data_IF_188985456426
#
_entry.id   IF_188985456426
#
_cell.length_a   1.000
_cell.length_b   1.000
_cell.length_c   1.000
_cell.angle_alpha   90.00
_cell.angle_beta   90.00
_cell.angle_gamma   90.00
#
_symmetry.space_group_name_H-M   'P 1'
#
loop_
_entity.id
_entity.type
_entity.pdbx_description
1 polymer ?
#
# COMPACT_ATOMS: atom_id res chain seq x y z
N UNK A 1 -20.16 10.70 -16.23
CA UNK A 1 -19.94 9.17 -15.97
C UNK A 1 -20.29 9.14 -14.20
N UNK A 2 -21.13 8.64 -13.44
CA UNK A 2 -21.51 8.52 -11.89
C UNK A 2 -20.30 8.31 -11.22
N UNK A 3 -19.94 8.40 -10.57
CA UNK A 3 -18.93 8.20 -9.56
C UNK A 3 -18.81 6.80 -9.17
N UNK A 4 -20.03 6.09 -8.87
CA UNK A 4 -20.16 4.70 -8.71
C UNK A 4 -19.34 3.60 -10.11
N UNK A 5 -19.99 4.24 -11.06
CA UNK A 5 -19.81 3.94 -12.49
C UNK A 5 -18.22 3.58 -12.74
N UNK A 6 -17.56 4.93 -12.21
CA UNK A 6 -15.99 4.81 -12.61
C UNK A 6 -15.19 3.92 -11.61
N UNK A 7 -15.98 3.68 -10.33
CA UNK A 7 -15.04 3.10 -9.12
C UNK A 7 -15.27 1.50 -9.83
N UNK A 8 -16.63 0.77 -10.05
CA UNK A 8 -16.86 -0.48 -10.77
C UNK A 8 -16.00 -0.28 -11.92
N UNK A 9 -15.91 0.71 -13.11
CA UNK A 9 -14.86 0.60 -14.05
C UNK A 9 -13.81 0.45 -13.72
N UNK A 10 -12.56 1.36 -13.01
CA UNK A 10 -11.75 1.11 -11.93
C UNK A 10 -11.26 -0.09 -11.77
N UNK A 11 -12.51 -0.75 -10.94
CA UNK A 11 -12.43 -2.07 -9.98
C UNK A 11 -12.04 -3.39 -11.08
N UNK A 12 -13.13 -3.37 -12.15
CA UNK A 12 -13.15 -4.16 -13.40
C UNK A 12 -11.62 -3.91 -13.88
N UNK A 13 -11.17 -3.39 -14.22
CA UNK A 13 -9.85 -2.75 -14.79
C UNK A 13 -8.55 -3.62 -13.97
N UNK A 14 -8.61 -2.88 -12.81
CA UNK A 14 -7.99 -3.62 -11.45
C UNK A 14 -8.20 -5.07 -11.44
N UNK A 15 -8.57 -5.78 -11.15
CA UNK A 15 -9.40 -7.13 -11.31
C UNK A 15 -8.68 -8.14 -12.24
N UNK A 16 -8.11 -7.22 -13.44
CA UNK A 16 -7.47 -7.60 -15.06
C UNK A 16 -5.93 -7.32 -15.09
N UNK A 17 -5.50 -6.61 -13.94
CA UNK A 17 -4.38 -6.30 -14.32
C UNK A 17 -3.38 -7.83 -13.82
N UNK A 18 -2.40 -7.70 -14.90
CA UNK A 18 -1.38 -9.04 -14.60
C UNK A 18 -0.59 -8.39 -13.25
N UNK A 19 -0.49 -9.49 -12.35
CA UNK A 19 0.33 -9.19 -11.34
C UNK A 19 1.12 -11.00 -11.22
N UNK A 20 2.38 -10.30 -10.50
CA UNK A 20 3.04 -11.73 -10.15
C UNK A 20 2.83 -12.64 -9.32
N UNK A 21 3.10 -13.82 -8.98
CA UNK A 21 2.92 -14.66 -7.87
C UNK A 21 3.65 -15.51 -7.46
N UNK A 22 4.49 -15.34 -5.96
CA UNK A 22 5.13 -16.16 -5.76
C UNK A 22 4.98 -17.54 -4.76
N UNK A 23 6.32 -18.14 -4.21
CA UNK A 23 6.42 -18.92 -3.46
C UNK A 23 6.52 -18.61 -1.68
N UNK A 24 6.76 -18.85 -1.08
CA UNK A 24 7.00 -18.59 0.67
C UNK A 24 8.31 -18.44 0.63
N UNK A 25 9.23 -18.50 -0.14
CA UNK A 25 10.71 -17.74 -0.51
C UNK A 25 10.48 -16.49 -1.43
N UNK A 26 9.52 -15.62 -1.75
CA UNK A 26 9.41 -14.78 -2.22
C UNK A 26 10.17 -14.57 -3.94
N UNK A 27 10.10 -16.14 -4.23
CA UNK A 27 10.51 -16.31 -5.86
C UNK A 27 9.42 -16.20 -6.29
N UNK A 28 9.41 -15.80 -7.90
CA UNK A 28 8.73 -15.59 -8.63
C UNK A 28 8.32 -16.68 -9.62
N UNK A 29 6.78 -17.06 -9.26
CA UNK A 29 6.47 -19.09 -9.88
C UNK A 29 5.68 -18.21 -11.25
N UNK A 30 5.36 -17.33 -11.69
CA UNK A 30 4.48 -17.02 -12.93
C UNK A 30 3.53 -15.65 -12.95
N UNK A 31 2.53 -15.35 -13.43
CA UNK A 31 1.92 -14.46 -14.05
C UNK A 31 0.51 -14.70 -13.84
N UNK A 32 -0.43 -13.52 -13.65
CA UNK A 32 -1.93 -14.00 -13.38
C UNK A 32 -2.43 -12.89 -13.52
N UNK A 33 -4.11 -12.59 -13.54
CA UNK A 33 -4.89 -12.07 -13.45
C UNK A 33 -5.28 -11.66 -12.03
N UNK A 34 -5.26 -10.44 -11.15
CA UNK A 34 -5.39 -9.79 -9.69
C UNK A 34 -6.34 -10.85 -9.38
N UNK A 35 -7.51 -10.71 -9.79
CA UNK A 35 -8.92 -11.75 -9.32
C UNK A 35 -8.52 -13.29 -9.41
N UNK A 36 -7.37 -13.74 -10.37
CA UNK A 36 -7.34 -15.12 -10.13
C UNK A 36 -6.49 -15.19 -9.00
N UNK A 37 -5.43 -14.45 -8.52
CA UNK A 37 -4.67 -14.61 -7.87
C UNK A 37 -5.24 -14.59 -6.41
N UNK A 38 -6.22 -13.66 -6.34
CA UNK A 38 -6.95 -13.83 -4.69
C UNK A 38 -8.18 -15.15 -4.78
N UNK A 39 -8.52 -15.31 -6.16
CA UNK A 39 -9.81 -16.71 -6.24
C UNK A 39 -8.47 -17.96 -5.92
N UNK A 40 -7.33 -18.26 -6.40
CA UNK A 40 -6.80 -19.57 -6.12
C UNK A 40 -5.96 -19.53 -4.50
N UNK A 41 -6.18 -18.06 -3.59
CA UNK A 41 -5.31 -17.94 -2.50
C UNK A 41 -4.23 -17.72 -2.77
N UNK A 42 -3.26 -17.43 -4.01
CA UNK A 42 -2.23 -17.85 -3.87
C UNK A 42 -1.48 -15.91 -3.50
N UNK A 43 0.02 -16.25 -3.02
CA UNK A 43 0.86 -15.13 -2.66
C UNK A 43 1.33 -14.28 -3.38
N UNK A 44 0.92 -13.48 -3.79
CA UNK A 44 1.26 -11.74 -4.68
C UNK A 44 2.18 -11.37 -3.89
N UNK A 45 2.95 -10.02 -4.42
CA UNK A 45 3.93 -8.89 -4.53
C UNK A 45 3.22 -7.09 -4.10
N UNK A 46 3.32 -7.31 -3.22
CA UNK A 46 2.66 -5.95 -2.65
C UNK A 46 4.05 -4.81 -2.48
N UNK A 47 4.00 -3.51 -2.32
CA UNK A 47 4.29 -2.65 -1.65
C UNK A 47 3.85 -1.73 -1.02
N UNK A 48 4.54 -1.14 0.08
CA UNK A 48 3.77 -0.45 0.92
C UNK A 48 4.64 1.06 1.45
N UNK A 49 4.06 2.20 1.00
CA UNK A 49 5.12 3.30 1.09
C UNK A 49 4.31 4.35 2.31
N UNK A 50 5.58 4.35 3.39
CA UNK A 50 4.97 5.11 4.45
C UNK A 50 5.80 6.70 3.98
N UNK A 51 4.48 7.43 3.91
CA UNK A 51 5.14 9.17 3.29
C UNK A 51 5.26 9.47 4.47
N UNK A 52 5.85 10.49 5.19
CA UNK A 52 6.04 11.33 6.32
C UNK A 52 6.31 12.64 5.61
N UNK A 53 6.13 13.63 6.47
CA UNK A 53 6.58 15.30 6.52
C UNK A 53 7.34 15.32 7.21
N UNK A 54 7.97 16.57 7.00
CA UNK A 54 9.10 17.30 7.75
C UNK A 54 8.94 16.91 9.14
N UNK A 55 7.60 17.20 9.80
CA UNK A 55 7.00 17.31 11.19
C UNK A 55 7.22 15.93 11.81
N UNK A 56 7.73 14.81 10.86
CA UNK A 56 8.12 13.63 11.80
C UNK A 56 6.13 12.67 11.11
N UNK A 57 5.70 13.26 10.80
CA UNK A 57 4.07 13.22 10.76
C UNK A 57 3.87 12.02 9.53
N UNK A 58 2.75 10.69 9.65
CA UNK A 58 2.43 9.69 8.69
C UNK A 58 1.47 10.01 7.66
N UNK A 59 1.56 10.11 6.62
CA UNK A 59 0.55 10.23 5.92
C UNK A 59 -0.45 9.00 5.69
N UNK A 60 -1.66 9.03 6.26
CA UNK A 60 -2.97 8.42 6.42
C UNK A 60 -3.70 8.65 5.36
N UNK A 61 -4.62 7.59 4.95
CA UNK A 61 -5.49 7.83 3.59
C UNK A 61 -6.70 6.74 4.37
N UNK A 62 -8.01 6.94 3.69
CA UNK A 62 -9.12 6.18 4.14
C UNK A 62 -9.19 5.74 2.34
N UNK A 63 -9.50 4.41 2.06
CA UNK A 63 -9.79 3.34 1.16
C UNK A 63 -11.38 4.00 0.79
N UNK A 64 -11.37 3.90 -0.70
CA UNK A 64 -12.60 3.37 -0.85
C UNK A 64 -13.73 2.56 -0.78
N UNK A 65 -14.82 2.20 -0.88
CA UNK A 65 -15.98 1.34 -0.45
C UNK A 65 -15.48 0.24 -1.64
N UNK A 66 -15.49 0.67 -2.39
CA UNK A 66 -15.29 -0.41 -3.69
C UNK A 66 -13.94 -1.04 -3.74
N UNK A 67 -12.72 -0.84 -2.83
CA UNK A 67 -11.77 -1.94 -2.50
C UNK A 67 -12.52 -3.19 -2.16
N UNK A 68 -11.81 -4.38 -3.16
CA UNK A 68 -11.78 -6.11 -2.91
C UNK A 68 -11.28 -6.43 -1.53
N UNK A 69 -10.06 -5.40 -1.14
CA UNK A 69 -9.64 -5.73 0.75
C UNK A 69 -10.06 -4.91 1.38
N UNK A 70 -10.15 -5.04 2.40
CA UNK A 70 -10.53 -3.58 3.27
C UNK A 70 -11.33 -2.52 2.77
N UNK A 71 -12.63 -2.34 2.56
CA UNK A 71 -13.21 -1.18 1.87
C UNK A 71 -13.23 -0.24 2.97
N UNK A 72 -13.07 1.06 2.80
CA UNK A 72 -13.21 1.85 3.82
C UNK A 72 -12.35 2.50 5.34
N UNK A 73 -11.28 1.23 5.19
CA UNK A 73 -10.09 0.91 6.14
C UNK A 73 -9.28 1.92 5.86
N UNK A 74 -8.92 2.56 6.78
CA UNK A 74 -7.85 3.35 7.00
C UNK A 74 -6.48 2.30 6.65
N UNK A 75 -5.71 3.17 5.81
CA UNK A 75 -4.22 2.91 5.30
C UNK A 75 -3.37 3.99 5.89
N UNK A 76 -1.81 3.05 6.24
CA UNK A 76 -0.90 3.89 6.59
C UNK A 76 0.22 4.24 5.36
N UNK A 77 0.11 3.15 4.63
CA UNK A 77 1.23 3.09 3.54
C UNK A 77 -0.10 3.70 1.85
N UNK A 78 0.54 4.06 0.94
CA UNK A 78 0.43 4.05 -0.73
C UNK A 78 0.69 2.82 -0.73
N UNK A 79 0.55 2.23 -1.87
CA UNK A 79 0.60 1.10 -2.33
C UNK A 79 0.50 0.14 -3.24
N UNK A 80 0.40 -1.11 -3.52
CA UNK A 80 -0.25 -1.74 -4.70
C UNK A 80 0.58 -3.22 -4.66
N UNK A 81 -0.68 -4.26 -6.01
CA UNK A 81 0.78 -5.26 -6.46
C UNK A 81 2.01 -4.49 -7.43
N UNK A 82 2.87 -5.64 -7.39
CA UNK A 82 3.79 -5.71 -8.52
C UNK A 82 3.51 -5.96 -9.34
N UNK A 83 3.80 -5.92 -10.85
CA UNK A 83 3.49 -5.53 -11.85
C UNK A 83 4.01 -6.83 -12.65
N UNK A 84 3.74 -7.84 -13.78
CA UNK A 84 5.26 -8.14 -14.13
C UNK A 84 6.45 -7.39 -14.87
N UNK A 85 7.65 -7.73 -14.03
CA UNK A 85 8.67 -7.34 -14.49
C UNK A 85 8.94 -6.04 -13.88
N UNK A 86 8.20 -5.48 -12.95
CA UNK A 86 8.65 -4.78 -12.16
C UNK A 86 9.40 -5.03 -10.68
N UNK A 87 10.58 -4.55 -10.20
CA UNK A 87 10.76 -4.59 -8.77
C UNK A 87 10.19 -4.13 -8.09
N UNK A 88 10.50 -4.21 -6.82
CA UNK A 88 9.57 -3.39 -5.75
C UNK A 88 10.22 -1.83 -5.89
N UNK A 89 11.09 -1.42 -6.18
CA UNK A 89 11.43 -0.05 -5.87
C UNK A 89 10.55 0.40 -7.33
N UNK A 90 10.45 -0.09 -8.39
CA UNK A 90 9.75 0.63 -9.55
C UNK A 90 8.35 0.67 -9.44
N UNK A 91 7.70 -0.34 -8.51
CA UNK A 91 6.19 -0.20 -8.03
C UNK A 91 5.58 0.30 -6.97
N UNK A 92 6.63 0.54 -6.21
CA UNK A 92 6.48 1.39 -4.89
C UNK A 92 6.36 3.46 -5.64
N UNK A 93 7.53 3.37 -6.79
CA UNK A 93 7.75 4.56 -7.54
C UNK A 93 6.61 4.84 -8.08
N UNK A 94 5.77 4.24 -8.77
CA UNK A 94 4.65 3.83 -9.52
C UNK A 94 3.15 4.21 -8.61
N UNK A 95 3.36 3.49 -7.55
CA UNK A 95 1.96 3.55 -6.72
C UNK A 95 1.75 4.56 -6.12
N UNK A 96 2.86 4.95 -5.76
CA UNK A 96 3.10 6.46 -4.73
C UNK A 96 2.54 7.77 -5.86
N UNK A 97 3.12 7.64 -6.92
CA UNK A 97 2.59 8.44 -8.04
C UNK A 97 0.95 8.66 -8.16
N UNK A 98 0.52 7.18 -8.75
CA UNK A 98 -1.08 6.88 -8.91
C UNK A 98 -1.73 7.42 -7.67
N UNK A 99 -1.23 7.17 -6.41
CA UNK A 99 -2.44 6.93 -5.27
C UNK A 99 -2.58 8.28 -4.57
N UNK A 100 -1.06 8.86 -4.34
CA UNK A 100 -0.97 10.78 -3.62
C UNK A 100 -0.46 11.34 -4.46
N UNK A 101 -0.41 11.47 -6.02
CA UNK A 101 0.25 11.99 -6.86
C UNK A 101 1.79 12.74 -6.44
N UNK A 102 2.43 11.94 -5.83
CA UNK A 102 3.79 12.55 -5.52
C UNK A 102 4.63 11.23 -6.05
N UNK A 103 5.87 11.92 -6.83
CA UNK A 103 7.07 11.25 -7.81
C UNK A 103 8.22 11.51 -7.59
N UNK A 104 9.27 11.71 -8.28
CA UNK A 104 10.75 11.54 -8.02
C UNK A 104 11.06 12.07 -6.66
N UNK A 105 10.50 11.59 -6.20
CA UNK A 105 11.00 11.22 -4.34
C UNK A 105 12.12 10.39 -3.94
N UNK A 106 13.18 10.45 -3.36
CA UNK A 106 13.77 9.35 -2.87
C UNK A 106 13.47 8.38 -2.34
N UNK A 107 13.14 6.84 -2.47
CA UNK A 107 12.72 5.72 -1.66
C UNK A 107 13.85 4.81 -0.98
N UNK A 108 13.35 5.26 0.59
CA UNK A 108 14.12 4.54 1.61
C UNK A 108 13.67 2.91 1.59
N UNK A 109 14.30 1.95 1.24
CA UNK A 109 14.07 0.44 1.28
C UNK A 109 13.96 0.19 3.08
N UNK A 110 12.86 -0.35 3.95
CA UNK A 110 12.89 -1.02 4.86
C UNK A 110 13.08 -2.71 4.79
N UNK A 111 13.37 -3.69 3.88
CA UNK A 111 12.96 -4.84 3.65
C UNK A 111 11.74 -5.11 3.58
N UNK A 112 11.70 -6.71 3.38
CA UNK A 112 10.22 -7.51 2.74
C UNK A 112 9.48 -8.06 4.31
N UNK A 113 8.08 -8.28 4.42
CA UNK A 113 7.71 -8.96 5.29
C UNK A 113 6.32 -10.14 4.43
N UNK A 114 6.20 -10.86 5.02
CA UNK A 114 5.47 -12.19 4.88
C UNK A 114 4.38 -12.00 5.68
N UNK A 115 2.75 -11.37 5.17
CA UNK A 115 1.80 -11.81 5.29
C UNK A 115 0.71 -12.62 4.84
N UNK A 116 -0.34 -13.48 5.88
CA UNK A 116 -1.33 -14.02 5.90
C UNK A 116 -2.37 -14.17 6.70
N UNK A 117 -3.73 -13.47 5.77
CA UNK A 117 -4.91 -13.86 6.71
C UNK A 117 -5.96 -14.20 5.08
N UNK A 118 -7.23 -14.68 5.85
CA UNK A 118 -8.04 -15.11 5.11
C UNK A 118 -8.55 -13.94 3.93
N UNK A 119 -8.13 -14.47 2.73
CA UNK A 119 -8.51 -13.55 0.91
C UNK A 119 -7.38 -12.43 0.89
N UNK A 120 -6.04 -12.55 1.70
CA UNK A 120 -4.66 -11.71 1.61
C UNK A 120 -3.64 -12.44 1.88
N UNK A 121 -2.87 -12.75 0.88
CA UNK A 121 -1.40 -13.59 1.09
C UNK A 121 -0.34 -12.99 0.03
N UNK A 122 0.37 -12.10 0.74
CA UNK A 122 1.22 -11.33 0.32
C UNK A 122 2.68 -11.67 0.68
N UNK A 123 3.64 -11.14 0.09
CA UNK A 123 5.11 -10.64 0.63
C UNK A 123 5.42 -8.97 0.35
N UNK A 124 5.63 -8.22 1.41
CA UNK A 124 5.32 -6.76 1.05
C UNK A 124 6.50 -6.42 1.27
N UNK A 125 7.01 -5.56 0.20
CA UNK A 125 8.13 -4.55 0.38
C UNK A 125 7.98 -3.08 1.12
N UNK A 126 8.71 -3.00 2.21
CA UNK A 126 8.49 -1.89 2.99
C UNK A 126 9.38 -0.67 2.65
N UNK A 127 8.85 0.67 2.05
CA UNK A 127 9.65 1.61 1.93
C UNK A 127 9.35 3.32 2.44
N UNK A 128 10.03 4.19 2.52
CA UNK A 128 9.27 5.13 3.28
C UNK A 128 10.19 6.58 2.02
N UNK A 129 8.91 7.86 2.19
CA UNK A 129 9.93 8.64 1.47
C UNK A 129 9.08 9.91 2.40
N UNK A 130 9.36 10.97 1.74
CA UNK A 130 9.59 12.64 2.65
C UNK A 130 8.75 13.32 1.82
N UNK A 131 8.12 13.97 1.79
CA UNK A 131 6.95 14.64 0.97
C UNK A 131 6.06 15.78 2.42
N UNK A 132 6.47 17.13 1.54
CA UNK A 132 5.81 18.11 2.24
C UNK A 132 5.16 19.47 0.87
N UNK A 133 4.81 18.66 -0.38
CA UNK A 133 3.96 19.39 -0.80
C UNK A 133 2.18 18.64 -0.72
N UNK A 134 1.81 19.46 -1.69
CA UNK A 134 -0.01 19.22 -1.95
C UNK A 134 0.26 17.92 -2.67
N UNK A 135 -0.96 17.21 -2.13
CA UNK A 135 -1.88 15.55 -2.33
C UNK A 135 -1.94 16.04 -3.45
N UNK A 136 -1.99 14.58 -4.34
CA UNK A 136 -3.40 14.69 -5.65
C UNK A 136 -3.99 13.04 -5.64
N UNK A 137 -5.02 12.71 -4.66
CA UNK A 137 -5.67 11.79 -4.32
C UNK A 137 -6.21 11.13 -5.49
N UNK A 138 -6.07 10.29 -5.70
CA UNK A 138 -6.77 9.19 -7.06
C UNK A 138 -8.05 8.47 -6.26
N UNK A 139 -9.14 9.61 -6.75
CA UNK A 139 -10.01 9.40 -5.97
C UNK A 139 -11.41 8.16 -6.12
N UNK A 140 -10.92 7.26 -7.25
CA UNK A 140 -11.18 6.35 -7.47
C UNK A 140 -10.43 4.88 -6.17
N UNK A 141 -9.32 5.40 -5.27
CA UNK A 141 -8.96 4.28 -4.82
C UNK A 141 -8.71 5.03 -3.21
N UNK A 142 -8.72 6.35 -2.83
CA UNK A 142 -8.38 7.17 -1.84
C UNK A 142 -9.43 8.06 -1.61
N UNK A 143 -10.50 8.38 -0.91
CA UNK A 143 -11.13 8.98 0.13
C UNK A 143 -10.96 10.65 0.25
N UNK A 144 -9.62 10.37 1.26
CA UNK A 144 -9.29 11.24 2.00
C UNK A 144 -8.16 10.73 2.64
N UNK A 145 -7.05 11.71 3.20
CA UNK A 145 -6.00 11.73 3.17
C UNK A 145 -5.77 12.45 4.51
N UNK A 146 -4.49 12.04 5.81
CA UNK A 146 -4.39 13.27 6.63
C UNK A 146 -2.66 12.90 7.05
N UNK A 147 -2.34 13.82 7.61
CA UNK A 147 -0.87 13.32 8.60
C UNK A 147 -1.18 13.30 10.03
N UNK A 148 -0.63 12.04 10.66
CA UNK A 148 -0.65 11.99 11.83
C UNK A 148 0.59 11.69 12.55
N UNK A 149 1.14 12.02 13.92
CA UNK A 149 1.99 11.86 14.51
C UNK A 149 2.09 9.90 14.64
N UNK A 150 2.40 9.18 14.56
CA UNK A 150 2.83 8.02 14.86
C UNK A 150 2.25 7.09 15.76
N UNK A 151 2.64 7.79 16.51
CA UNK A 151 2.24 7.39 18.04
C UNK A 151 0.30 7.56 18.13
N UNK A 152 0.03 8.90 17.31
CA UNK A 152 -1.45 8.88 17.31
C UNK A 152 -1.96 8.15 16.39
N UNK A 153 -1.61 7.35 15.55
CA UNK A 153 -2.44 6.25 14.36
C UNK A 153 -2.50 5.46 15.20
N UNK A 154 -1.76 4.50 16.38
CA UNK A 154 -1.68 3.59 17.13
C UNK A 154 -2.73 3.99 18.09
N UNK A 155 -3.20 4.76 18.42
CA UNK A 155 -4.43 4.81 19.27
C UNK A 155 -6.04 5.31 18.57
N UNK A 156 -5.53 6.03 16.86
CA UNK A 156 -6.99 6.28 16.06
C UNK A 156 -7.12 4.26 15.64
N UNK A 157 -6.21 3.33 15.60
CA UNK A 157 -6.45 2.08 15.10
C UNK A 157 -7.13 1.29 16.54
N UNK A 158 -7.15 1.58 17.66
CA UNK A 158 -7.56 0.79 18.61
C UNK A 158 -9.54 1.30 18.17
N UNK A 159 -9.99 2.35 17.53
CA UNK A 159 -11.38 3.45 17.44
C UNK A 159 -11.84 3.28 15.88
N UNK A 160 -10.88 2.68 15.43
CA UNK A 160 -10.62 2.72 13.56
C UNK A 160 -10.75 1.68 12.88
N UNK A 161 -11.37 0.88 11.93
CA UNK A 161 -10.19 -0.06 11.37
C UNK A 161 -9.56 0.83 10.25
N UNK A 162 -7.98 -0.12 10.31
CA UNK A 162 -6.73 -0.28 9.91
C UNK A 162 -6.61 -1.19 8.81
N UNK A 163 -6.02 -1.15 7.86
CA UNK A 163 -5.42 -2.49 6.85
C UNK A 163 -4.51 -3.36 8.06
N UNK A 164 -4.41 -4.15 8.00
CA UNK A 164 -3.93 -4.84 9.40
C UNK A 164 -2.09 -5.31 8.59
N UNK A 165 -2.19 -5.45 6.81
CA UNK A 165 -0.96 -5.54 6.60
C UNK A 165 -0.37 -4.42 6.46
N UNK A 166 -0.90 -3.17 6.05
CA UNK A 166 0.03 -1.54 6.35
C UNK A 166 0.58 -1.23 8.07
N UNK A 167 -0.25 -1.90 8.77
CA UNK A 167 -0.13 -1.72 10.07
C UNK A 167 1.38 -2.84 10.05
N UNK A 168 1.24 -3.87 10.05
CA UNK A 168 2.39 -4.65 10.15
C UNK A 168 4.14 -4.09 9.77
N UNK A 169 3.96 -3.43 7.77
CA UNK A 169 4.78 -2.92 7.06
C UNK A 169 5.03 -1.44 8.44
N UNK A 170 4.43 -0.45 9.11
CA UNK A 170 4.81 0.41 9.87
C UNK A 170 5.56 -0.15 10.82
N UNK A 171 5.42 -1.47 11.80
CA UNK A 171 5.84 -2.28 12.70
C UNK A 171 7.51 -2.43 12.09
N UNK A 172 7.44 -3.34 11.22
CA UNK A 172 8.88 -3.57 10.47
C UNK A 172 9.55 -2.39 10.33
N UNK A 173 9.46 -1.14 9.96
CA UNK A 173 10.21 0.25 9.39
C UNK A 173 10.11 0.51 10.82
N UNK A 174 9.74 0.63 11.79
CA UNK A 174 10.08 1.15 13.20
C UNK A 174 10.95 0.44 14.06
N UNK A 175 10.85 -1.10 13.86
CA UNK A 175 11.95 -1.77 14.80
C UNK A 175 12.92 -1.87 13.53
N UNK A 176 13.26 -1.65 12.96
CA UNK A 176 14.71 -0.84 11.53
C UNK A 176 15.18 0.03 12.00
N UNK A 177 14.40 0.94 12.36
CA UNK A 177 14.54 2.44 12.64
C UNK A 177 15.93 2.55 13.45
N UNK A 178 17.10 2.73 13.53
CA UNK A 178 17.49 3.39 14.44
C UNK A 178 16.48 4.92 14.67
N UNK A 179 16.66 4.94 16.24
CA UNK A 179 15.56 5.95 17.25
C UNK A 179 16.19 7.60 16.23
N UNK A 180 17.64 7.66 15.63
CA UNK A 180 18.41 8.55 15.43
C UNK A 180 18.00 8.80 13.22
N UNK A 181 17.55 8.06 13.25
CA UNK A 181 17.25 8.02 11.49
C UNK A 181 15.78 7.96 11.03
N UNK A 182 14.63 8.25 11.67
CA UNK A 182 13.50 8.40 11.26
C UNK A 182 13.70 9.61 9.94
N UNK A 183 12.91 9.47 9.39
CA UNK A 183 13.02 10.59 8.34
C UNK A 183 12.37 11.58 8.61
#
# INVERSE_FOLDING_TARGET
MTPDAREAAHRAASDREGVVWVDRDDRIQGELPRAELRARGLIGRCTFILLFNDAGELCVHRRTLSKALYPGYWDVAAGGMVAPGESYAESAARELAEELGVSGVPLRAHGTFYFEEPGNRLWGGVFSARWNGPLRLQPEEVLEARFLAPAAILDDARQRPYCPDSLEALQLMLSRADVASLP
#
